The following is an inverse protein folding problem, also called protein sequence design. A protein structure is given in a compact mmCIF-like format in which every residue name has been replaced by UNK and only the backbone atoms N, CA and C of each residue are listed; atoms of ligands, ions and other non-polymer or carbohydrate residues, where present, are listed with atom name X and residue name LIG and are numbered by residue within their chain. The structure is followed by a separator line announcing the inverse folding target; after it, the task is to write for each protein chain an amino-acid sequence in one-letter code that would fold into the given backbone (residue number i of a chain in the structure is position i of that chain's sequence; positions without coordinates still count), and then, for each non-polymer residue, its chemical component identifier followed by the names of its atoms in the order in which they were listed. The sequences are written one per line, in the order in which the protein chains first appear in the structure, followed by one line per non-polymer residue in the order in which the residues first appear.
data_IF_165299656306
#
_entry.id   IF_165299656306
#
_cell.length_a   1.000
_cell.length_b   1.000
_cell.length_c   1.000
_cell.angle_alpha   90.00
_cell.angle_beta   90.00
_cell.angle_gamma   90.00
#
_symmetry.space_group_name_H-M   'P 1'
#
loop_
_entity.id
_entity.type
_entity.pdbx_description
1 polymer ?
#
# COMPACT_ATOMS: atom_id res chain seq x y z
N UNK A 1 -10.61 21.49 -6.69
CA UNK A 1 -10.99 20.76 -5.45
C UNK A 1 -10.15 19.59 -5.68
N UNK A 2 -8.98 18.89 -5.24
CA UNK A 2 -8.15 17.57 -4.98
C UNK A 2 -9.63 16.89 -5.08
N UNK A 3 -9.45 15.63 -5.78
CA UNK A 3 -10.34 14.42 -5.93
C UNK A 3 -9.37 13.19 -6.14
N UNK A 4 -9.52 12.33 -4.85
CA UNK A 4 -8.80 10.93 -4.73
C UNK A 4 -9.81 9.97 -4.59
N UNK A 5 -9.61 8.94 -5.64
CA UNK A 5 -10.13 7.58 -6.38
C UNK A 5 -9.83 6.85 -5.10
N UNK A 6 -10.37 5.83 -4.65
CA UNK A 6 -9.98 5.01 -3.87
C UNK A 6 -10.96 3.51 -4.00
N UNK A 7 -10.40 2.54 -3.24
CA UNK A 7 -10.89 1.18 -3.13
C UNK A 7 -12.11 1.20 -2.03
N UNK A 8 -13.24 1.56 -2.68
CA UNK A 8 -14.65 1.52 -2.51
C UNK A 8 -15.36 0.08 -2.12
N UNK A 9 -16.28 0.36 -1.28
CA UNK A 9 -17.07 1.10 -0.92
C UNK A 9 -16.76 2.40 0.66
N UNK A 10 -17.27 3.05 0.41
CA UNK A 10 -17.21 3.74 1.95
C UNK A 10 -17.61 2.75 2.95
N UNK A 11 -16.57 2.53 4.61
CA UNK A 11 -16.78 1.58 5.57
C UNK A 11 -15.18 0.85 5.40
N UNK A 12 -14.62 0.70 3.96
CA UNK A 12 -13.50 -0.45 4.13
C UNK A 12 -12.40 0.16 4.32
N UNK A 13 -11.41 -1.07 4.80
CA UNK A 13 -10.03 -0.87 5.19
C UNK A 13 -9.45 0.53 4.15
N UNK A 14 -9.61 0.68 3.10
CA UNK A 14 -9.20 1.71 2.03
C UNK A 14 -9.85 3.12 2.38
N UNK A 15 -10.63 3.03 2.68
CA UNK A 15 -11.64 4.14 3.16
C UNK A 15 -11.27 4.61 4.49
N UNK A 16 -10.56 3.71 5.69
CA UNK A 16 -10.36 4.28 6.76
C UNK A 16 -8.70 4.95 6.51
N UNK A 17 -7.72 4.14 5.40
CA UNK A 17 -6.52 4.35 5.08
C UNK A 17 -6.75 5.76 4.50
N UNK A 18 -7.72 6.37 3.56
CA UNK A 18 -7.50 7.67 2.96
C UNK A 18 -8.22 8.72 4.31
N UNK A 19 -9.25 8.15 4.92
CA UNK A 19 -9.41 8.86 6.15
C UNK A 19 -7.91 9.34 7.23
N UNK A 20 -7.30 8.33 7.49
CA UNK A 20 -5.78 8.71 7.77
C UNK A 20 -4.51 9.51 6.95
N UNK A 21 -4.95 9.57 6.61
CA UNK A 21 -4.12 10.39 4.91
C UNK A 21 -4.36 11.80 5.14
N UNK A 22 -6.06 11.68 5.87
CA UNK A 22 -6.42 13.35 5.19
C UNK A 22 -5.92 13.96 6.70
N UNK A 23 -5.66 13.06 7.78
CA UNK A 23 -4.88 13.33 9.20
C UNK A 23 -3.77 13.59 9.44
N UNK A 24 -3.16 13.03 8.63
CA UNK A 24 -1.91 12.80 8.43
C UNK A 24 -0.98 14.55 8.09
N UNK A 25 -0.11 15.13 9.02
CA UNK A 25 0.15 16.58 8.91
C UNK A 25 1.12 16.36 7.69
N UNK A 26 1.82 15.52 6.84
CA UNK A 26 2.53 15.54 6.03
C UNK A 26 1.23 15.65 4.06
N UNK A 27 0.33 15.31 4.64
CA UNK A 27 -0.66 15.09 3.35
C UNK A 27 -2.25 16.24 3.94
N UNK A 28 -2.22 16.36 5.23
CA UNK A 28 -3.73 16.96 5.16
C UNK A 28 -3.53 18.19 4.56
N UNK A 29 -2.38 19.29 4.26
CA UNK A 29 -2.69 20.16 3.51
C UNK A 29 -2.96 20.24 2.38
N UNK A 30 -3.10 18.64 1.41
CA UNK A 30 -3.38 18.46 0.32
C UNK A 30 -4.63 17.74 0.06
N UNK A 31 -5.62 17.14 1.36
CA UNK A 31 -6.35 16.10 1.34
C UNK A 31 -7.37 16.35 2.43
N UNK A 32 -7.31 17.56 3.09
CA UNK A 32 -7.84 17.58 4.12
C UNK A 32 -9.64 17.89 3.23
N UNK A 33 -9.63 18.72 2.31
CA UNK A 33 -10.95 19.16 1.57
C UNK A 33 -10.90 18.42 0.57
N UNK A 34 -10.35 17.01 0.41
CA UNK A 34 -10.36 16.57 -1.09
C UNK A 34 -11.88 15.84 -1.39
N UNK A 35 -12.56 15.67 -2.24
CA UNK A 35 -13.77 15.10 -2.39
C UNK A 35 -13.27 13.53 -2.63
N UNK A 36 -13.39 12.30 -2.26
CA UNK A 36 -13.40 11.06 -1.92
C UNK A 36 -14.32 10.17 -2.94
N UNK A 37 -14.13 9.60 -3.90
CA UNK A 37 -14.75 8.86 -5.09
C UNK A 37 -14.43 7.38 -5.05
N UNK A 38 -15.24 6.49 -4.81
CA UNK A 38 -15.16 5.10 -4.85
C UNK A 38 -15.31 4.16 -5.84
N UNK A 39 -13.82 3.74 -6.20
CA UNK A 39 -13.89 2.78 -7.38
C UNK A 39 -14.09 1.24 -7.09
N UNK A 40 -14.28 0.63 -7.71
CA UNK A 40 -14.59 -0.97 -7.97
C UNK A 40 -13.42 -1.85 -7.43
N UNK A 41 -12.43 -1.30 -8.33
CA UNK A 41 -10.71 -1.98 -8.05
C UNK A 41 -9.61 -1.39 -8.09
N UNK A 42 -8.44 -1.85 -7.39
CA UNK A 42 -7.40 -0.67 -7.74
C UNK A 42 -6.93 -0.21 -8.79
N UNK A 43 -7.62 -1.15 -10.23
CA UNK A 43 -6.78 -0.93 -11.30
C UNK A 43 -7.86 0.02 -11.83
N UNK A 44 -8.81 0.23 -11.39
CA UNK A 44 -9.99 1.56 -11.69
C UNK A 44 -9.45 2.57 -11.15
N UNK A 45 -9.24 3.09 -9.54
CA UNK A 45 -8.74 4.04 -8.88
C UNK A 45 -7.76 4.50 -9.74
N UNK A 46 -6.93 3.74 -10.14
CA UNK A 46 -5.34 4.14 -11.04
C UNK A 46 -5.61 4.60 -12.27
N UNK A 47 -6.83 4.11 -13.06
CA UNK A 47 -7.28 4.55 -14.34
C UNK A 47 -7.61 5.77 -14.24
N UNK A 48 -8.46 6.22 -13.37
CA UNK A 48 -9.01 7.61 -13.28
C UNK A 48 -8.12 8.64 -12.63
N UNK A 49 -6.89 8.55 -12.33
CA UNK A 49 -5.66 9.21 -12.06
C UNK A 49 -4.68 9.41 -13.47
N UNK A 50 -4.76 8.39 -13.84
CA UNK A 50 -4.11 8.55 -15.55
C UNK A 50 -5.30 9.10 -16.20
N UNK A 51 -6.19 8.81 -16.20
CA UNK A 51 -7.47 9.56 -17.37
C UNK A 51 -7.65 11.26 -16.67
N UNK A 52 -7.37 11.70 -15.45
CA UNK A 52 -7.06 12.99 -14.89
C UNK A 52 -8.48 13.56 -14.06
N UNK A 53 -9.22 12.38 -14.48
CA UNK A 53 -10.73 12.21 -13.45
C UNK A 53 -10.76 12.29 -11.92
N UNK A 54 -9.72 11.60 -11.33
CA UNK A 54 -9.18 12.19 -10.15
C UNK A 54 -7.19 12.47 -10.42
N UNK A 55 -7.24 13.41 -8.86
CA UNK A 55 -5.87 13.59 -9.09
C UNK A 55 -4.88 13.11 -8.61
N UNK A 56 -5.98 11.91 -7.18
CA UNK A 56 -4.54 10.86 -6.49
C UNK A 56 -5.60 9.32 -6.33
N UNK A 57 -4.93 8.56 -6.09
CA UNK A 57 -5.73 7.19 -5.88
C UNK A 57 -5.09 6.91 -4.28
N UNK A 58 -6.14 6.53 -3.39
CA UNK A 58 -5.48 5.53 -2.22
C UNK A 58 -5.85 4.21 -2.54
N UNK A 59 -4.88 3.23 -2.52
CA UNK A 59 -5.35 1.43 -2.55
C UNK A 59 -4.06 1.11 -1.92
N UNK A 60 -4.64 -0.38 -1.32
CA UNK A 60 -3.67 -0.95 -0.51
C UNK A 60 -2.93 -1.55 -1.81
N UNK A 61 -1.35 -1.86 -0.89
CA UNK A 61 -0.23 -2.00 -1.93
C UNK A 61 0.59 -3.12 -0.93
N UNK A 62 0.85 -3.81 0.25
CA UNK A 62 1.12 -4.71 0.86
C UNK A 62 0.31 -5.21 1.86
N UNK A 63 0.17 -6.49 2.25
CA UNK A 63 -0.09 -7.01 3.55
C UNK A 63 1.05 -7.84 3.88
N UNK A 64 0.88 -8.10 5.48
CA UNK A 64 1.73 -8.15 6.46
C UNK A 64 2.18 -10.23 5.90
N UNK A 65 0.38 -10.45 5.77
CA UNK A 65 0.26 -12.12 5.77
C UNK A 65 0.22 -12.48 4.56
N UNK A 66 -0.72 -11.63 3.47
CA UNK A 66 -0.75 -12.32 2.27
C UNK A 66 -0.08 -11.76 1.44
N UNK A 67 1.23 -10.53 1.75
CA UNK A 67 2.33 -10.20 0.93
C UNK A 67 1.58 -8.96 0.22
N UNK A 68 2.30 -9.26 -1.23
CA UNK A 68 2.21 -7.95 -2.09
C UNK A 68 0.44 -8.04 -2.69
N UNK A 69 -0.21 -7.15 -2.86
CA UNK A 69 -1.70 -6.65 -3.35
C UNK A 69 -0.99 -6.62 -4.96
N UNK A 70 -1.37 -8.07 -5.36
CA UNK A 70 -1.05 -7.77 -6.70
C UNK A 70 -1.91 -7.28 -8.31
N UNK A 71 -3.26 -6.95 -7.79
CA UNK A 71 -4.12 -5.73 -8.34
C UNK A 71 -3.61 -4.53 -9.14
N UNK A 72 -3.29 -4.02 -7.71
CA UNK A 72 -2.32 -2.51 -7.65
C UNK A 72 -0.88 -2.82 -8.37
N UNK A 73 0.17 -4.15 -7.15
CA UNK A 73 1.02 -3.83 -8.55
C UNK A 73 1.20 -4.27 -10.23
N UNK A 74 0.09 -5.02 -10.57
CA UNK A 74 0.42 -5.03 -11.70
C UNK A 74 -0.11 -4.01 -12.65
N UNK A 75 -0.97 -2.73 -11.73
CA UNK A 75 -1.99 -1.59 -12.40
C UNK A 75 -0.63 -0.69 -12.61
N UNK A 76 0.40 -0.47 -11.60
CA UNK A 76 1.59 0.19 -11.00
C UNK A 76 2.67 -0.25 -12.50
N UNK A 77 2.78 -1.15 -13.10
CA UNK A 77 3.50 -1.99 -13.85
C UNK A 77 3.29 -1.32 -15.03
N UNK A 78 1.78 -1.10 -15.42
CA UNK A 78 1.63 -1.18 -17.20
C UNK A 78 1.03 0.61 -17.54
N UNK A 79 0.86 0.96 -18.64
CA UNK A 79 0.12 2.01 -19.07
C UNK A 79 1.45 3.43 -19.07
N UNK A 80 0.43 4.57 -18.40
CA UNK A 80 1.29 5.68 -18.28
C UNK A 80 1.92 5.49 -16.76
N UNK A 81 2.73 6.43 -16.40
CA UNK A 81 3.90 6.28 -15.06
C UNK A 81 3.13 6.93 -14.28
N UNK A 82 3.06 6.30 -13.12
CA UNK A 82 2.28 6.62 -12.10
C UNK A 82 3.39 7.17 -10.81
N UNK A 83 2.97 7.49 -9.79
CA UNK A 83 3.74 7.97 -8.51
C UNK A 83 3.37 7.81 -7.12
N UNK A 84 4.05 7.19 -6.37
CA UNK A 84 3.55 7.11 -4.97
C UNK A 84 4.19 8.18 -4.14
N UNK A 85 3.21 8.74 -3.51
CA UNK A 85 3.84 10.43 -2.78
C UNK A 85 3.34 10.26 -1.06
N UNK A 86 3.08 8.86 -0.64
CA UNK A 86 2.97 8.72 0.80
C UNK A 86 2.33 7.33 0.93
N UNK A 87 2.62 7.19 2.17
CA UNK A 87 1.66 5.45 2.57
C UNK A 87 1.29 5.74 3.77
N UNK A 88 0.17 4.88 4.19
CA UNK A 88 -0.31 4.46 5.58
C UNK A 88 -0.65 3.28 5.47
N UNK A 89 -0.16 2.86 6.86
CA UNK A 89 -0.55 1.61 8.02
C UNK A 89 -1.82 1.58 8.84
N UNK A 90 -2.61 0.35 8.17
CA UNK A 90 -3.15 0.18 9.60
C UNK A 90 -3.20 -1.67 9.65
N UNK A 91 -3.79 -1.94 11.15
CA UNK A 91 -3.78 -3.06 11.43
C UNK A 91 -5.19 -3.52 10.98
N UNK A 92 -4.64 -4.69 10.55
CA UNK A 92 -6.22 -5.53 10.30
C UNK A 92 -6.92 -5.89 11.35
N UNK A 93 -7.94 -5.12 11.68
CA UNK A 93 -8.36 -5.49 12.89
C UNK A 93 -9.46 -5.50 12.27
N UNK A 94 -10.68 -6.68 12.44
CA UNK A 94 -12.15 -6.75 12.42
C UNK A 94 -13.17 -7.25 14.03
N UNK A 95 -14.27 -6.89 13.49
CA UNK A 95 -15.07 -6.80 14.75
C UNK A 95 -16.49 -7.25 14.27
N UNK A 96 -17.14 -8.14 14.86
CA UNK A 96 -18.44 -8.26 14.76
C UNK A 96 -19.14 -7.41 15.15
N UNK A 97 -19.68 -7.17 13.73
CA UNK A 97 -20.62 -5.64 14.15
C UNK A 97 -22.24 -6.42 14.28
N UNK A 98 -23.17 -5.93 14.85
CA UNK A 98 -24.19 -6.30 14.66
C UNK A 98 -25.58 -5.20 15.02
N UNK A 99 -26.61 -4.98 15.14
CA UNK A 99 -27.56 -4.61 15.20
C UNK A 99 -27.60 -3.77 17.14
N UNK A 100 -27.74 -3.00 17.10
CA UNK A 100 -28.19 -2.30 18.61
C UNK A 100 -29.48 -3.49 19.58
N UNK A 101 -28.44 -3.94 20.29
CA UNK A 101 -29.58 -4.92 20.97
C UNK A 101 -29.42 -6.32 20.63
N UNK A 102 -28.84 -7.22 19.54
CA UNK A 102 -28.34 -8.26 19.25
C UNK A 102 -27.55 -9.06 20.44
N UNK A 103 -28.26 -9.87 20.31
CA UNK A 103 -27.13 -11.22 21.76
C UNK A 103 -26.48 -12.01 20.82
N UNK A 104 -25.63 -12.75 21.05
CA UNK A 104 -24.67 -13.63 20.28
C UNK A 104 -25.19 -14.81 20.05
N UNK A 105 -26.25 -15.16 21.02
CA UNK A 105 -26.98 -16.14 20.53
C UNK A 105 -28.06 -16.03 19.53
N UNK A 106 -28.19 -14.97 19.46
CA UNK A 106 -29.91 -14.56 17.75
C UNK A 106 -28.67 -14.63 16.89
N UNK A 107 -27.41 -14.27 16.38
CA UNK A 107 -26.86 -14.53 15.63
C UNK A 107 -26.75 -15.91 14.56
N UNK A 108 -27.19 -15.93 13.69
CA UNK A 108 -27.61 -17.05 12.52
C UNK A 108 -27.01 -17.25 11.25
N UNK A 109 -26.93 -15.83 10.60
CA UNK A 109 -26.08 -15.67 9.50
C UNK A 109 -25.32 -14.32 9.68
N UNK A 110 -24.22 -14.82 9.11
CA UNK A 110 -22.89 -13.94 9.83
C UNK A 110 -22.49 -13.46 7.79
N UNK A 111 -22.42 -12.55 7.23
CA UNK A 111 -22.16 -12.32 5.92
C UNK A 111 -20.86 -11.05 5.79
N UNK A 112 -19.51 -11.14 4.87
CA UNK A 112 -18.51 -10.76 4.85
C UNK A 112 -18.08 -10.80 3.77
N UNK A 113 -16.76 -10.14 3.35
CA UNK A 113 -15.63 -10.46 2.35
C UNK A 113 -15.00 -12.26 2.73
N UNK A 114 -15.27 -12.81 1.57
CA UNK A 114 -14.67 -13.80 1.58
C UNK A 114 -12.85 -14.01 1.80
N UNK A 115 -11.96 -12.98 2.15
CA UNK A 115 -11.00 -12.67 2.81
C UNK A 115 -11.71 -12.66 4.15
N UNK A 116 -12.05 -11.83 4.66
CA UNK A 116 -12.36 -11.40 6.46
C UNK A 116 -13.36 -13.10 6.81
N UNK A 117 -14.01 -13.27 5.66
CA UNK A 117 -14.36 -14.82 6.39
C UNK A 117 -13.18 -15.61 7.05
N UNK A 118 -12.36 -15.85 6.02
CA UNK A 118 -11.16 -17.11 6.43
C UNK A 118 -10.07 -16.51 7.72
N UNK A 119 -10.06 -15.27 7.92
CA UNK A 119 -9.39 -14.70 8.84
C UNK A 119 -10.50 -14.47 10.39
N UNK A 120 -11.63 -14.87 10.66
CA UNK A 120 -12.43 -15.29 11.17
C UNK A 120 -13.15 -16.53 11.60
N UNK A 121 -12.73 -17.21 10.90
CA UNK A 121 -13.48 -18.82 11.02
C UNK A 121 -13.77 -19.33 12.16
N UNK A 122 -12.29 -19.53 12.54
CA UNK A 122 -12.12 -19.97 14.08
C UNK A 122 -12.96 -19.73 14.89
N UNK A 123 -12.72 -17.97 14.95
CA UNK A 123 -13.50 -16.97 16.25
C UNK A 123 -14.80 -17.41 16.35
N UNK A 124 -15.68 -17.36 15.06
CA UNK A 124 -17.09 -17.47 15.05
C UNK A 124 -17.58 -18.44 15.45
N UNK A 125 -16.43 -19.82 15.18
CA UNK A 125 -16.98 -21.31 15.20
C UNK A 125 -16.56 -21.54 16.59
N UNK A 126 -16.03 -20.61 17.63
CA UNK A 126 -15.91 -21.02 19.24
C UNK A 126 -16.94 -19.83 19.96
N UNK A 127 -17.39 -18.97 19.16
CA UNK A 127 -18.40 -18.17 19.75
C UNK A 127 -19.66 -17.87 19.57
N UNK A 128 -19.67 -18.33 18.12
CA UNK A 128 -21.10 -17.99 17.17
C UNK A 128 -21.35 -19.15 16.99
N UNK A 129 -21.35 -20.42 17.88
CA UNK A 129 -21.99 -21.54 17.26
C UNK A 129 -22.81 -22.04 16.26
N UNK A 130 -24.26 -21.13 15.98
CA UNK A 130 -25.04 -21.40 15.71
C UNK A 130 -25.28 -20.39 14.45
N UNK A 131 -24.19 -19.65 13.96
CA UNK A 131 -23.73 -18.95 12.57
C UNK A 131 -23.09 -19.64 11.77
N UNK A 132 -23.66 -19.34 10.54
CA UNK A 132 -23.34 -19.74 9.51
C UNK A 132 -22.77 -18.31 8.55
N UNK A 133 -21.53 -18.86 7.92
CA UNK A 133 -20.55 -17.30 7.19
C UNK A 133 -21.09 -17.67 5.70
N UNK A 134 -22.27 -16.67 5.31
CA UNK A 134 -22.27 -15.96 3.86
C UNK A 134 -21.13 -15.24 3.07
N UNK A 135 -20.55 -15.41 2.01
CA UNK A 135 -19.53 -14.32 1.18
C UNK A 135 -20.49 -13.18 0.56
N UNK A 136 -19.99 -11.92 0.49
CA UNK A 136 -20.55 -11.15 0.09
C UNK A 136 -19.71 -9.84 -0.76
N UNK A 137 -19.82 -9.16 -1.43
CA UNK A 137 -19.00 -8.52 -2.28
C UNK A 137 -17.88 -7.73 -1.58
N UNK A 138 -17.96 -7.15 -0.40
CA UNK A 138 -17.23 -6.33 0.57
C UNK A 138 -17.50 -6.77 1.78
N UNK A 139 -16.35 -6.34 3.08
CA UNK A 139 -16.78 -5.90 4.56
C UNK A 139 -18.01 -4.86 4.88
N UNK A 140 -17.61 -4.23 3.97
CA UNK A 140 -18.88 -2.78 4.04
C UNK A 140 -20.47 -3.06 3.33
N UNK A 141 -20.28 -4.18 2.33
CA UNK A 141 -21.65 -4.59 1.66
C UNK A 141 -22.20 -5.44 2.67
N UNK A 142 -21.06 -6.26 3.41
CA UNK A 142 -22.23 -7.11 4.81
C UNK A 142 -22.29 -6.28 6.09
N UNK A 143 -22.01 -4.96 6.14
CA UNK A 143 -22.37 -3.81 7.27
C UNK A 143 -23.79 -3.45 7.15
N UNK A 144 -24.23 -2.80 5.89
CA UNK A 144 -24.88 -2.25 4.90
C UNK A 144 -26.21 -3.58 5.08
N UNK A 145 -26.00 -4.97 4.97
CA UNK A 145 -27.20 -6.13 4.71
C UNK A 145 -27.47 -6.13 6.25
N UNK A 146 -26.21 -6.29 7.25
CA UNK A 146 -26.98 -6.08 8.52
C UNK A 146 -27.91 -4.91 9.06
N UNK A 147 -27.19 -4.14 8.46
CA UNK A 147 -28.20 -2.20 8.93
C UNK A 147 -29.66 -2.64 7.93
N UNK A 148 -29.77 -3.28 6.77
CA UNK A 148 -30.98 -3.36 6.59
C UNK A 148 -31.83 -4.94 6.92
N UNK A 149 -30.82 -5.67 8.05
CA UNK A 149 -31.82 -6.38 8.78
C UNK A 149 -31.75 -7.62 7.51
N UNK A 150 -31.37 -7.97 6.55
CA UNK A 150 -30.98 -8.91 5.78
C UNK A 150 -30.04 -10.33 5.64
N UNK A 151 -28.71 -9.73 7.07
CA UNK A 151 -28.34 -10.45 7.87
C UNK A 151 -28.17 -10.07 9.23
N UNK A 152 -27.29 -10.58 10.73
CA UNK A 152 -27.42 -10.50 11.67
C UNK A 152 -26.23 -10.39 11.85
N UNK A 153 -24.71 -10.47 11.53
CA UNK A 153 -23.74 -10.04 11.60
C UNK A 153 -22.70 -9.71 10.57
N UNK A 154 -21.75 -8.97 10.76
CA UNK A 154 -20.91 -9.24 9.89
C UNK A 154 -19.64 -8.80 10.29
N UNK A 155 -18.37 -9.68 10.06
CA UNK A 155 -16.97 -8.97 10.35
C UNK A 155 -16.45 -8.28 9.45
N UNK A 156 -16.28 -6.91 9.91
CA UNK A 156 -15.66 -5.79 9.37
C UNK A 156 -14.95 -4.97 10.33
N UNK A 157 -14.16 -4.02 9.55
CA UNK A 157 -13.69 -2.83 10.33
C UNK A 157 -14.37 -1.99 11.50
N UNK A 158 -13.92 -1.50 12.47
CA UNK A 158 -15.02 -0.83 13.52
C UNK A 158 -15.92 0.58 12.52
N UNK A 159 -15.22 1.39 11.35
CA UNK A 159 -15.78 2.14 10.67
C UNK A 159 -16.91 1.70 10.02
N UNK A 160 -16.45 0.24 9.36
CA UNK A 160 -17.97 -0.31 8.47
C UNK A 160 -19.55 0.27 9.65
N UNK A 161 -19.20 -0.12 10.88
CA UNK A 161 -19.95 0.12 11.78
C UNK A 161 -20.30 1.29 12.51
N UNK A 162 -19.56 1.63 12.50
CA UNK A 162 -20.14 3.71 13.10
C UNK A 162 -20.66 4.24 11.39
N UNK A 163 -20.32 3.80 10.18
CA UNK A 163 -20.81 4.61 8.92
C UNK A 163 -22.26 4.05 9.13
N UNK A 164 -23.08 2.66 9.42
CA UNK A 164 -24.39 1.92 9.19
C UNK A 164 -25.07 2.17 10.66
N UNK A 165 -24.65 2.28 11.81
CA UNK A 165 -25.13 2.72 13.36
C UNK A 165 -25.09 1.28 13.64
N UNK A 166 -23.84 0.83 13.39
CA UNK A 166 -24.31 -0.88 13.95
C UNK A 166 -22.63 -0.84 15.06
N UNK A 167 -23.02 -1.85 15.94
CA UNK A 167 -22.26 -1.96 17.12
C UNK A 167 -21.56 -3.23 17.51
N UNK A 168 -20.07 -3.11 17.92
CA UNK A 168 -19.12 -4.27 18.07
C UNK A 168 -20.19 -5.47 19.66
N UNK A 169 -20.31 -6.46 18.93
CA UNK A 169 -20.02 -7.28 19.71
C UNK A 169 -18.93 -8.21 20.34
N UNK A 170 -17.71 -8.15 19.12
CA UNK A 170 -16.89 -8.53 19.79
C UNK A 170 -15.77 -7.56 18.85
N UNK A 171 -14.72 -7.20 19.47
CA UNK A 171 -13.56 -6.68 18.49
C UNK A 171 -12.37 -7.46 18.39
N UNK A 172 -11.22 -7.34 17.57
CA UNK A 172 -10.01 -8.31 17.37
C UNK A 172 -10.10 -9.69 17.38
N UNK A 173 -11.40 -10.54 16.47
CA UNK A 173 -11.86 -11.11 16.14
C UNK A 173 -10.84 -12.25 15.40
N UNK A 174 -9.51 -11.38 14.40
CA UNK A 174 -9.11 -11.88 13.47
C UNK A 174 -8.47 -13.81 14.24
N UNK A 175 -8.34 -14.50 13.44
CA UNK A 175 -7.87 -16.05 13.62
C UNK A 175 -6.24 -15.85 14.10
N UNK A 176 -5.41 -14.85 13.17
CA UNK A 176 -3.69 -14.19 13.51
C UNK A 176 -4.06 -13.08 13.57
N UNK A 177 -3.69 -12.45 14.59
CA UNK A 177 -3.76 -10.89 15.08
C UNK A 177 -2.27 -10.28 14.61
N UNK A 178 -1.99 -9.21 14.25
CA UNK A 178 -1.36 -7.91 14.06
C UNK A 178 -0.52 -7.99 12.63
N UNK A 179 -2.02 -8.99 11.82
CA UNK A 179 -2.04 -8.71 10.14
C UNK A 179 -1.85 -6.93 10.01
N UNK A 180 -0.93 -6.49 9.29
CA UNK A 180 -0.68 -4.94 8.98
C UNK A 180 -1.42 -4.94 7.25
N UNK A 181 -2.00 -3.78 6.73
CA UNK A 181 -2.10 -3.50 5.18
C UNK A 181 -1.12 -1.75 5.46
N UNK A 182 -0.35 -2.05 4.46
CA UNK A 182 0.60 -0.95 4.08
C UNK A 182 -0.33 -0.38 2.77
N UNK A 183 -1.13 1.03 3.02
CA UNK A 183 -1.92 1.42 1.21
C UNK A 183 -0.66 2.97 1.15
N UNK A 184 -0.92 3.34 0.05
CA UNK A 184 -0.15 4.25 -0.87
C UNK A 184 -1.35 5.07 -1.09
N UNK A 185 -0.94 6.20 -1.56
CA UNK A 185 -0.96 7.57 -2.38
C UNK A 185 -0.83 7.77 -3.28
N UNK A 186 -1.54 7.56 -4.89
CA UNK A 186 -1.29 7.39 -6.54
C UNK A 186 -1.77 8.56 -6.55
N UNK A 187 -0.42 9.58 -7.79
CA UNK A 187 -1.12 10.49 -8.80
C UNK A 187 -0.17 10.34 -9.98
N UNK A 188 -0.67 11.30 -10.81
CA UNK A 188 0.65 11.61 -11.96
C UNK A 188 2.18 12.23 -11.28
N UNK A 189 2.70 11.56 -11.69
CA UNK A 189 3.85 12.14 -12.06
C UNK A 189 4.67 13.65 -11.70
N UNK A 190 5.17 14.13 -10.35
CA UNK A 190 5.70 15.44 -10.36
C UNK A 190 6.52 15.09 -9.09
N UNK A 191 6.98 16.14 -8.84
CA UNK A 191 8.27 16.37 -8.13
C UNK A 191 7.49 15.47 -6.63
N UNK A 192 9.13 14.69 -5.64
CA UNK A 192 8.47 13.52 -4.84
C UNK A 192 8.72 14.75 -3.81
N UNK A 193 7.93 14.41 -2.78
CA UNK A 193 8.05 14.95 -1.03
C UNK A 193 9.56 15.15 -0.72
N UNK A 194 9.66 15.97 0.49
CA UNK A 194 10.87 16.05 0.94
C UNK A 194 11.66 15.07 1.60
N UNK A 195 12.75 15.13 1.47
CA UNK A 195 13.66 14.16 2.14
C UNK A 195 13.59 14.36 3.47
N UNK A 196 13.08 13.36 4.19
CA UNK A 196 13.29 13.03 5.98
C UNK A 196 13.74 12.71 6.30
N UNK A 197 15.22 11.77 5.76
CA UNK A 197 15.50 10.62 6.42
C UNK A 197 15.30 9.14 6.46
N UNK A 198 13.75 9.32 6.72
CA UNK A 198 13.39 7.94 6.66
C UNK A 198 12.62 7.66 5.57
N UNK A 199 12.74 7.56 4.77
CA UNK A 199 12.35 7.62 3.32
C UNK A 199 12.46 6.00 2.66
N UNK A 200 11.51 5.72 2.17
CA UNK A 200 11.47 4.59 0.97
C UNK A 200 10.98 5.11 -0.50
N UNK A 201 11.96 4.55 -1.17
CA UNK A 201 11.92 4.31 -2.93
C UNK A 201 11.42 3.11 -3.28
N UNK A 202 10.48 2.71 -4.50
CA UNK A 202 10.30 2.32 -5.24
C UNK A 202 10.08 2.19 -6.56
N UNK A 203 10.99 1.07 -7.24
CA UNK A 203 10.87 0.87 -8.53
C UNK A 203 10.53 -0.52 -9.07
N UNK A 204 10.15 0.10 -10.27
CA UNK A 204 9.79 -1.89 -11.03
C UNK A 204 10.77 -1.63 -12.00
N UNK A 205 11.26 -2.69 -12.50
CA UNK A 205 12.13 -3.26 -13.54
C UNK A 205 12.40 -4.38 -14.19
N UNK A 206 12.19 -4.36 -15.55
CA UNK A 206 12.72 -5.77 -16.15
C UNK A 206 14.27 -6.21 -16.78
N UNK A 207 14.25 -7.19 -16.51
CA UNK A 207 15.86 -7.75 -16.66
C UNK A 207 15.81 -8.17 -17.99
N UNK A 208 16.93 -8.93 -18.70
CA UNK A 208 17.16 -9.43 -19.82
C UNK A 208 17.08 -11.15 -19.20
N UNK A 209 16.36 -12.03 -20.17
CA UNK A 209 16.23 -13.30 -19.20
C UNK A 209 17.55 -13.95 -19.77
N UNK A 210 19.22 -13.63 -18.93
CA UNK A 210 19.81 -14.61 -19.04
C UNK A 210 20.32 -14.77 -17.86
N UNK A 211 21.14 -15.72 -17.02
CA UNK A 211 21.93 -15.96 -16.30
C UNK A 211 22.85 -14.61 -15.52
N UNK A 212 22.54 -14.37 -14.45
CA UNK A 212 23.23 -13.52 -13.57
C UNK A 212 22.26 -12.23 -13.75
N UNK A 213 20.86 -11.70 -14.45
CA UNK A 213 21.03 -10.58 -14.93
C UNK A 213 20.29 -10.12 -13.40
N UNK A 214 19.61 -10.69 -12.51
CA UNK A 214 19.08 -11.06 -11.22
C UNK A 214 19.96 -10.14 -10.40
N UNK A 215 21.03 -10.96 -10.06
CA UNK A 215 21.95 -10.96 -9.02
C UNK A 215 22.87 -9.26 -9.52
N UNK A 216 23.10 -9.38 -10.65
CA UNK A 216 24.04 -8.07 -11.38
C UNK A 216 22.97 -6.74 -10.86
N UNK A 217 21.39 -7.06 -11.04
CA UNK A 217 20.91 -5.52 -10.89
C UNK A 217 20.80 -5.40 -9.19
N UNK A 218 20.65 -6.33 -8.07
CA UNK A 218 20.71 -6.73 -6.72
C UNK A 218 22.32 -5.96 -6.19
N UNK A 219 23.33 -6.42 -7.32
CA UNK A 219 24.40 -6.28 -6.68
C UNK A 219 24.62 -4.07 -6.84
N UNK A 220 23.92 -4.09 -7.86
CA UNK A 220 24.12 -1.71 -8.15
C UNK A 220 23.66 -1.66 -6.68
N UNK A 221 22.72 -2.10 -5.78
CA UNK A 221 21.86 -1.98 -4.49
C UNK A 221 23.20 -2.13 -3.08
N UNK A 222 23.72 -3.31 -3.18
CA UNK A 222 24.60 -3.80 -1.98
C UNK A 222 25.86 -3.29 -2.03
N UNK A 223 26.63 -2.85 -3.10
CA UNK A 223 28.22 -1.80 -3.34
C UNK A 223 27.66 -0.47 -2.77
N UNK A 224 26.83 -0.42 -2.57
CA UNK A 224 26.16 1.22 -2.44
C UNK A 224 25.55 1.09 -0.74
N UNK A 225 25.60 0.06 -0.36
CA UNK A 225 24.72 -0.40 1.05
C UNK A 225 23.57 0.04 1.21
N UNK A 226 22.73 -0.27 0.10
CA UNK A 226 21.50 0.59 0.16
C UNK A 226 20.42 -1.09 0.35
N UNK A 227 19.53 -0.97 1.57
CA UNK A 227 18.52 -1.85 2.15
C UNK A 227 17.75 -1.79 1.31
N UNK A 228 17.24 -3.28 1.17
CA UNK A 228 16.19 -3.28 0.51
C UNK A 228 15.42 -3.99 1.61
N UNK A 229 14.11 -3.37 1.72
CA UNK A 229 12.55 -3.73 2.41
C UNK A 229 11.59 -4.65 1.69
N UNK A 230 11.45 -4.63 0.28
CA UNK A 230 10.54 -5.37 -0.47
C UNK A 230 11.39 -6.25 -1.91
N UNK A 231 11.15 -6.97 -2.15
CA UNK A 231 11.19 -7.35 -3.90
C UNK A 231 9.66 -8.36 -3.87
N UNK A 232 9.36 -8.10 -4.97
CA UNK A 232 8.55 -9.12 -5.79
C UNK A 232 8.93 -9.48 -6.84
N UNK A 233 8.82 -10.58 -7.65
CA UNK A 233 8.48 -10.76 -8.99
C UNK A 233 6.93 -11.03 -9.91
N UNK A 234 6.35 -10.12 -10.87
CA UNK A 234 5.19 -10.45 -11.74
C UNK A 234 6.19 -10.84 -12.98
N UNK A 235 5.23 -11.84 -13.66
CA UNK A 235 4.84 -12.16 -15.24
C UNK A 235 4.94 -10.93 -15.78
N UNK A 236 5.55 -10.45 -16.92
CA UNK A 236 5.34 -9.52 -17.78
C UNK A 236 3.79 -9.84 -18.62
N UNK A 237 3.16 -11.05 -18.96
CA UNK A 237 2.34 -11.75 -19.69
C UNK A 237 2.53 -11.11 -20.87
N UNK A 238 3.40 -11.23 -21.39
CA UNK A 238 3.95 -10.28 -23.08
C UNK A 238 4.55 -11.37 -23.55
N UNK A 239 5.61 -11.47 -23.05
CA UNK A 239 6.35 -12.76 -23.45
C UNK A 239 6.78 -14.32 -22.52
N UNK A 240 7.06 -14.96 -22.84
CA UNK A 240 7.05 -16.18 -21.89
C UNK A 240 8.30 -16.28 -21.34
N UNK A 241 7.72 -16.33 -19.73
CA UNK A 241 9.21 -16.13 -19.21
C UNK A 241 9.95 -14.82 -18.49
N UNK A 242 9.31 -13.74 -18.97
CA UNK A 242 9.76 -12.37 -18.59
C UNK A 242 9.21 -12.20 -17.24
N UNK A 243 10.03 -11.27 -16.66
CA UNK A 243 9.66 -10.86 -15.28
C UNK A 243 9.74 -9.48 -15.15
N UNK A 244 8.81 -9.04 -14.31
CA UNK A 244 9.03 -7.22 -13.68
C UNK A 244 8.97 -7.68 -12.46
N UNK A 245 10.30 -7.01 -11.39
CA UNK A 245 10.59 -6.65 -10.64
C UNK A 245 10.13 -5.97 -9.86
N UNK A 246 9.66 -5.78 -8.80
CA UNK A 246 9.03 -4.82 -7.69
C UNK A 246 10.03 -4.62 -6.74
N UNK A 247 10.18 -3.67 -6.70
CA UNK A 247 11.63 -3.49 -5.45
C UNK A 247 11.17 -2.03 -5.00
N UNK A 248 11.54 -2.23 -3.24
CA UNK A 248 11.19 -0.89 -2.31
C UNK A 248 12.84 -0.92 -1.85
N UNK A 249 13.53 0.32 -1.87
CA UNK A 249 14.30 1.04 -1.53
C UNK A 249 14.17 1.64 -0.16
N UNK A 250 15.41 1.47 1.03
CA UNK A 250 15.68 2.57 2.46
C UNK A 250 16.55 3.50 1.46
N UNK A 251 15.77 4.61 1.80
CA UNK A 251 16.10 6.18 1.34
C UNK A 251 15.34 6.38 0.08
N UNK A 252 15.77 8.15 -0.10
CA UNK A 252 15.03 8.90 -1.30
C UNK A 252 15.71 9.03 -2.41
N UNK A 253 15.61 9.54 -3.57
CA UNK A 253 15.75 9.68 -4.68
C UNK A 253 16.92 10.86 -4.67
N UNK A 254 16.81 11.86 -3.25
CA UNK A 254 17.54 12.86 -3.06
C UNK A 254 18.79 12.39 -2.03
N UNK A 255 19.23 10.93 -1.75
CA UNK A 255 20.07 10.40 -1.12
C UNK A 255 21.27 9.90 -2.19
N UNK A 256 22.62 10.30 -1.97
CA UNK A 256 23.30 10.07 -3.50
C UNK A 256 23.54 8.95 -3.74
N UNK A 257 23.72 8.18 -2.60
CA UNK A 257 23.82 6.03 -2.77
C UNK A 257 22.63 5.84 -3.45
N UNK A 258 21.21 6.48 -3.54
CA UNK A 258 19.55 6.03 -4.11
C UNK A 258 19.93 6.37 -5.27
N UNK A 259 20.58 7.55 -5.65
CA UNK A 259 21.02 8.43 -6.79
C UNK A 259 21.22 7.49 -7.99
N UNK A 260 22.47 7.18 -7.16
CA UNK A 260 23.51 6.15 -8.17
C UNK A 260 23.23 5.30 -8.29
N UNK A 261 22.60 4.38 -7.26
CA UNK A 261 21.83 3.40 -7.56
C UNK A 261 20.70 3.16 -8.90
N UNK A 262 20.13 4.13 -8.61
CA UNK A 262 18.93 4.48 -9.94
C UNK A 262 19.51 4.34 -10.99
N UNK A 263 20.66 5.11 -11.68
CA UNK A 263 21.42 5.39 -12.41
C UNK A 263 21.86 4.23 -13.02
N UNK A 264 22.66 3.25 -11.96
CA UNK A 264 23.38 1.43 -12.36
C UNK A 264 22.29 0.63 -12.76
N UNK A 265 20.77 0.82 -11.92
CA UNK A 265 19.92 0.12 -12.39
C UNK A 265 19.07 0.47 -14.11
N UNK A 266 19.33 1.92 -14.53
CA UNK A 266 18.73 2.50 -15.50
C UNK A 266 19.51 1.83 -16.57
N UNK A 267 20.82 1.39 -16.37
CA UNK A 267 21.90 1.06 -17.37
C UNK A 267 21.75 -0.39 -17.47
N UNK A 268 21.47 -1.44 -16.32
CA UNK A 268 21.61 -2.72 -16.40
C UNK A 268 19.85 -3.35 -16.83
N UNK A 269 18.85 -2.60 -16.83
CA UNK A 269 17.86 -3.04 -17.12
C UNK A 269 17.00 -3.08 -18.63
N UNK A 270 16.05 -3.25 -18.93
CA UNK A 270 15.28 -3.19 -19.61
C UNK A 270 14.51 -2.00 -19.70
N UNK A 271 14.01 -1.87 -18.85
CA UNK A 271 13.07 -0.93 -18.07
C UNK A 271 13.05 -0.84 -16.95
N UNK A 272 13.12 0.71 -16.82
CA UNK A 272 13.17 0.86 -15.54
C UNK A 272 12.03 1.89 -15.01
N UNK A 273 11.03 1.73 -13.62
CA UNK A 273 10.16 2.67 -13.88
C UNK A 273 10.00 3.17 -12.13
N UNK A 274 10.49 4.46 -11.95
CA UNK A 274 10.72 5.13 -10.82
C UNK A 274 9.39 5.28 -10.31
N UNK A 275 8.79 4.66 -9.37
CA UNK A 275 7.26 4.77 -8.88
C UNK A 275 7.18 5.84 -7.91
N UNK A 276 8.56 6.21 -7.42
CA UNK A 276 8.59 7.72 -6.30
C UNK A 276 9.53 7.45 -4.83
N UNK A 277 9.34 8.31 -4.26
CA UNK A 277 10.61 8.40 -2.62
C UNK A 277 9.28 9.22 -2.28
N UNK A 278 9.39 8.69 -0.67
CA UNK A 278 8.07 9.32 -0.04
C UNK A 278 8.38 8.74 1.87
N UNK A 279 8.11 9.34 2.59
CA UNK A 279 8.36 9.45 3.99
C UNK A 279 7.60 7.99 4.37
N UNK A 280 8.40 7.26 5.23
CA UNK A 280 7.71 6.03 5.88
C UNK A 280 6.58 6.10 6.42
N UNK A 281 5.75 5.62 6.80
CA UNK A 281 4.19 5.49 7.57
C UNK A 281 4.51 5.69 9.11
N UNK A 282 4.09 6.75 9.69
CA UNK A 282 4.24 6.52 11.01
C UNK A 282 5.87 7.36 11.83
N UNK A 283 6.34 7.51 11.35
CA UNK A 283 7.78 7.91 11.14
C UNK A 283 8.64 6.38 12.03
N UNK A 284 8.15 6.02 11.07
CA UNK A 284 8.79 4.73 11.37
C UNK A 284 10.44 4.24 10.61
N UNK A 285 11.00 3.20 11.45
CA UNK A 285 12.48 2.85 10.85
C UNK A 285 12.17 2.07 9.25
N UNK A 286 12.60 3.18 8.16
CA UNK A 286 12.42 2.09 6.54
C UNK A 286 13.16 0.89 6.76
N UNK A 287 14.29 0.81 7.46
CA UNK A 287 15.45 0.02 7.42
C UNK A 287 16.52 0.54 7.68
N UNK A 288 18.01 0.06 7.50
CA UNK A 288 19.49 0.97 7.64
C UNK A 288 19.03 1.69 6.67
N UNK A 289 19.34 3.65 6.95
CA UNK A 289 19.45 4.49 6.08
C UNK A 289 20.50 3.84 5.28
N UNK A 290 20.89 4.97 4.10
CA UNK A 290 22.02 4.92 2.83
C UNK A 290 22.77 5.50 3.56
N UNK A 291 24.04 5.27 3.77
CA UNK A 291 25.20 5.75 4.09
C UNK A 291 25.31 7.36 3.46
N UNK A 292 25.70 8.30 4.56
CA UNK A 292 26.07 9.64 3.78
C UNK A 292 27.37 9.91 3.17
N UNK A 293 27.08 10.45 2.01
CA UNK A 293 28.28 10.53 1.70
C UNK A 293 28.40 12.51 1.19
N UNK A 294 27.94 13.08 2.10
CA UNK A 294 28.08 14.79 1.60
C UNK A 294 29.86 15.20 1.53
N UNK A 295 30.52 14.24 2.67
CA UNK A 295 32.22 14.46 2.77
C UNK A 295 32.98 14.09 1.33
N UNK A 296 32.32 12.67 0.67
CA UNK A 296 33.26 13.09 -0.46
C UNK A 296 32.55 13.50 -1.55
N UNK A 297 31.38 14.00 -0.89
CA UNK A 297 30.73 14.77 -2.35
C UNK A 297 31.44 16.27 -2.40
N UNK A 298 31.46 16.52 -1.05
CA UNK A 298 32.35 17.75 -1.22
C UNK A 298 33.96 17.91 -1.80
N UNK A 299 34.79 16.69 -1.13
CA UNK A 299 35.86 16.52 -1.56
C UNK A 299 36.10 16.66 -3.14
N UNK A 300 34.74 15.70 -3.71
CA UNK A 300 34.74 15.65 -5.22
C UNK A 300 34.67 16.95 -6.09
N UNK A 301 33.89 17.68 -5.56
CA UNK A 301 33.67 18.76 -5.70
C UNK A 301 34.54 20.17 -5.53
N UNK A 302 35.54 20.00 -4.50
CA UNK A 302 37.05 20.94 -4.55
C UNK A 302 37.57 20.68 -5.56
N UNK A 303 37.48 19.05 -5.88
CA UNK A 303 38.70 18.75 -7.20
C UNK A 303 38.02 19.40 -8.20
N UNK A 304 36.81 19.72 -8.74
CA UNK A 304 36.48 20.28 -9.59
C UNK A 304 36.66 21.62 -10.18
N UNK A 305 36.49 22.49 -8.88
CA UNK A 305 37.23 23.67 -8.99
C UNK A 305 38.06 23.81 -8.83
N UNK A 306 39.55 22.52 -8.71
CA UNK A 306 40.86 22.85 -9.02
C UNK A 306 41.42 22.96 -7.55
N UNK A 307 40.57 22.85 -6.39
CA UNK A 307 41.03 23.36 -4.95
C UNK A 307 42.05 21.92 -4.58
N UNK A 308 42.73 22.56 -3.60
CA UNK A 308 43.69 20.76 -3.18
C UNK A 308 42.99 20.47 -2.12
N UNK A 309 42.65 18.92 -2.34
CA UNK A 309 41.49 18.43 -1.56
C UNK A 309 41.75 17.21 -0.66
N UNK A 310 43.59 17.70 -0.17
CA UNK A 310 44.58 16.68 0.50
C UNK A 310 44.31 15.67 1.72
#
# INVERSE_FOLDING_TARGET
MVTVAYLGPPGTFTDAALHRLRADARTSALLADAEAVPAGTPDEALAMVRAGTADYACVPFENSVDGTVNPTSDALAVGDRLQIFAETELDVVFSILVRPGTAADDVRVLRTHPVAAAQVRRWVGMNLPRAHIETTSSTAAGAEEVAAGTADATAAPGRAGEINGLVPLAENVADIGGARTRFVLVGRPAAPPPRTGSDRTCVIFGLPHEPNSLVQALTELSIRDIDLTRIGSRPTRVERFTYLFHVDLVGHIDDPAVAEALVALRHRTADLRYLGSWPVAGGGEAGAPPPDRAEEIDWLDRLRRGEDAG
#
